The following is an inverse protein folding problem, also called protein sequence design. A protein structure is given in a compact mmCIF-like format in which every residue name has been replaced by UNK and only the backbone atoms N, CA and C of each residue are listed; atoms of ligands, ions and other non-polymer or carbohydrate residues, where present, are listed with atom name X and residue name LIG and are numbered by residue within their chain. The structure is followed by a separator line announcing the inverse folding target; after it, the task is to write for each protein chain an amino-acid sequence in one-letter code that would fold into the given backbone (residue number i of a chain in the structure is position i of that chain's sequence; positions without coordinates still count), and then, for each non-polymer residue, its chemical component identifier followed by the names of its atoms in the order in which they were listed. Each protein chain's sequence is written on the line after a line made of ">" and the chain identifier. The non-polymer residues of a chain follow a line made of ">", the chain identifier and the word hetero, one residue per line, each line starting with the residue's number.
data_IF_235560045105
#
_entry.id   IF_235560045105
#
_cell.length_a   1.000
_cell.length_b   1.000
_cell.length_c   1.000
_cell.angle_alpha   90.00
_cell.angle_beta   90.00
_cell.angle_gamma   90.00
#
_symmetry.space_group_name_H-M   'P 1'
#
loop_
_entity.id
_entity.type
_entity.pdbx_description
1 polymer ?
#
# COMPACT_ATOMS: atom_id res chain seq x y z
N UNK A 1 13.66 6.78 11.32
CA UNK A 1 13.14 6.39 12.17
C UNK A 1 12.74 5.14 12.71
N UNK A 2 13.04 4.85 14.06
CA UNK A 2 13.17 3.14 14.69
C UNK A 2 11.54 2.70 14.55
N UNK A 3 11.27 1.57 14.01
CA UNK A 3 9.63 0.75 14.35
C UNK A 3 9.86 -0.34 14.81
N UNK A 4 11.42 -1.05 15.13
CA UNK A 4 11.26 -2.21 15.31
C UNK A 4 10.65 -3.07 16.20
N UNK A 5 10.43 -2.06 17.23
CA UNK A 5 9.82 -2.75 18.89
C UNK A 5 7.89 -2.42 18.24
N UNK A 6 7.21 -1.69 17.62
CA UNK A 6 6.01 -1.41 17.23
C UNK A 6 6.01 -2.96 15.95
N UNK A 7 6.82 -2.85 15.55
CA UNK A 7 6.62 -4.18 14.52
C UNK A 7 6.96 -5.64 15.03
N UNK A 8 7.83 -5.64 16.48
CA UNK A 8 7.98 -6.68 16.97
C UNK A 8 6.10 -6.87 17.54
N UNK A 9 5.84 -6.17 18.04
CA UNK A 9 4.44 -5.85 18.33
C UNK A 9 3.10 -6.77 17.60
N UNK A 10 3.27 -5.83 16.46
CA UNK A 10 2.57 -6.27 15.87
C UNK A 10 2.50 -7.51 15.39
N UNK A 11 3.71 -7.92 14.85
CA UNK A 11 3.67 -9.35 14.69
C UNK A 11 3.17 -10.10 15.53
N UNK A 12 3.43 -10.26 16.88
CA UNK A 12 2.60 -10.85 18.06
C UNK A 12 1.35 -10.57 18.41
N UNK A 13 0.73 -9.40 17.72
CA UNK A 13 -0.80 -9.23 17.63
C UNK A 13 -0.97 -9.89 16.73
N UNK A 14 -0.46 -9.76 15.32
CA UNK A 14 -1.09 -11.17 14.38
C UNK A 14 -1.43 -12.20 14.66
N UNK A 15 -0.23 -12.66 15.14
CA UNK A 15 -0.05 -13.99 15.26
C UNK A 15 -1.01 -14.53 16.61
N UNK A 16 -1.41 -13.90 17.21
CA UNK A 16 -2.53 -14.17 18.79
C UNK A 16 -3.93 -14.49 17.57
N UNK A 17 -3.99 -13.39 16.47
CA UNK A 17 -5.53 -13.10 15.90
C UNK A 17 -6.08 -14.07 15.03
N UNK A 18 -4.61 -14.56 14.56
CA UNK A 18 -4.66 -15.74 13.62
C UNK A 18 -5.33 -16.91 14.97
N UNK A 19 -4.02 -16.98 15.81
CA UNK A 19 -4.35 -18.40 16.59
C UNK A 19 -5.75 -18.56 17.28
N UNK A 20 -6.60 -17.20 17.45
CA UNK A 20 -7.94 -17.18 17.87
C UNK A 20 -8.88 -16.71 16.70
N UNK A 21 -8.38 -17.41 15.56
CA UNK A 21 -9.32 -16.93 14.80
C UNK A 21 -10.03 -15.76 13.98
N UNK A 22 -9.91 -14.98 14.55
CA UNK A 22 -10.43 -13.31 14.82
C UNK A 22 -10.06 -13.08 12.97
N UNK A 23 -9.29 -13.38 12.43
CA UNK A 23 -8.70 -12.53 10.67
C UNK A 23 -9.92 -14.14 10.26
N UNK A 24 -10.57 -13.35 8.80
CA UNK A 24 -11.11 -13.66 7.79
C UNK A 24 -10.45 -14.07 6.68
N UNK A 25 -10.68 -14.53 5.83
CA UNK A 25 -10.24 -14.26 3.98
C UNK A 25 -11.46 -13.73 3.69
N UNK A 26 -11.20 -12.66 2.69
CA UNK A 26 -12.50 -12.21 1.32
C UNK A 26 -12.54 -12.81 0.39
N UNK A 27 -13.80 -13.78 0.59
CA UNK A 27 -14.06 -14.32 -0.11
C UNK A 27 -13.09 -15.94 -0.62
N UNK A 28 -12.97 -16.33 0.30
CA UNK A 28 -11.91 -17.46 0.67
C UNK A 28 -10.27 -17.01 0.35
N UNK A 29 -9.98 -15.85 -0.50
CA UNK A 29 -8.97 -14.90 -0.60
C UNK A 29 -8.28 -14.54 0.61
N UNK A 30 -6.87 -14.74 1.03
CA UNK A 30 -6.51 -13.80 1.74
C UNK A 30 -5.82 -12.61 0.37
N UNK A 31 -6.11 -11.36 0.93
CA UNK A 31 -5.36 -9.90 0.38
C UNK A 31 -5.06 -9.16 1.12
N UNK A 32 -3.77 -9.06 0.55
CA UNK A 32 -2.82 -7.41 1.36
C UNK A 32 -2.80 -6.58 0.18
N UNK A 33 -3.50 -5.65 0.99
CA UNK A 33 -3.59 -3.77 0.17
C UNK A 33 -2.36 -2.98 0.48
N UNK A 34 -1.72 -2.46 -0.53
CA UNK A 34 -0.81 -1.48 0.05
C UNK A 34 -0.97 -0.11 -0.68
N UNK A 35 -0.63 0.80 0.04
CA UNK A 35 -1.19 2.07 0.10
C UNK A 35 0.00 3.31 0.96
N UNK A 36 0.15 4.03 0.19
CA UNK A 36 0.55 5.30 0.96
C UNK A 36 -0.55 6.21 1.48
N UNK A 37 0.11 7.27 2.47
CA UNK A 37 -0.53 7.74 3.19
C UNK A 37 0.41 9.01 4.53
N UNK A 38 -0.32 10.22 4.11
CA UNK A 38 0.36 11.18 4.62
C UNK A 38 -0.18 11.19 6.20
N UNK A 39 0.80 10.97 7.42
CA UNK A 39 0.58 11.48 8.39
C UNK A 39 1.02 12.60 9.63
N UNK A 40 0.62 13.16 10.27
CA UNK A 40 0.90 14.38 10.75
C UNK A 40 1.04 15.46 10.12
N UNK A 41 0.60 16.61 10.54
CA UNK A 41 1.00 17.66 9.98
C UNK A 41 1.23 18.72 11.11
N UNK A 42 2.11 19.76 10.98
CA UNK A 42 2.73 20.27 11.80
C UNK A 42 3.16 21.91 11.38
N UNK A 43 2.79 22.74 11.70
CA UNK A 43 3.92 24.23 11.33
C UNK A 43 5.13 24.34 12.56
N UNK A 44 4.92 23.47 13.30
CA UNK A 44 5.79 23.93 14.84
C UNK A 44 6.56 22.88 14.55
N UNK A 45 6.14 21.57 14.64
CA UNK A 45 7.70 20.46 15.20
C UNK A 45 8.21 19.81 14.15
N UNK A 46 9.19 19.64 14.45
CA UNK A 46 10.08 19.28 12.81
C UNK A 46 10.81 17.95 14.00
N UNK A 47 11.08 16.45 13.00
CA UNK A 47 12.32 15.99 13.34
C UNK A 47 12.91 15.57 12.15
N UNK A 48 14.03 14.87 12.31
CA UNK A 48 15.14 13.93 11.26
C UNK A 48 14.39 13.53 9.72
N UNK A 49 13.20 12.83 10.32
CA UNK A 49 12.16 12.27 9.00
C UNK A 49 11.37 12.75 8.40
N UNK A 50 10.73 14.53 9.19
CA UNK A 50 9.80 14.80 8.18
C UNK A 50 10.02 15.43 7.18
N UNK A 51 9.03 15.36 6.13
CA UNK A 51 9.34 16.05 4.82
C UNK A 51 8.57 17.29 5.05
N UNK A 52 8.67 18.61 4.07
CA UNK A 52 8.79 19.76 4.15
C UNK A 52 7.79 20.21 3.14
N UNK A 53 6.67 21.25 3.07
CA UNK A 53 6.16 21.95 2.13
C UNK A 53 5.87 23.22 2.67
N UNK A 54 5.67 24.07 1.36
CA UNK A 54 5.41 25.84 1.67
C UNK A 54 4.08 25.37 1.57
N UNK A 55 3.13 26.19 2.05
CA UNK A 55 1.59 26.39 2.40
C UNK A 55 1.03 27.99 2.54
N UNK A 56 0.44 28.17 1.67
CA UNK A 56 -0.13 29.59 1.90
C UNK A 56 -1.17 29.56 2.29
N UNK A 57 -1.59 29.99 3.38
CA UNK A 57 -3.06 30.02 4.36
C UNK A 57 -3.67 31.32 3.98
N UNK A 58 -5.19 31.21 4.23
CA UNK A 58 -6.22 32.51 4.11
C UNK A 58 -5.30 33.53 4.65
N UNK A 59 -5.54 34.76 3.53
CA UNK A 59 -4.61 36.19 3.66
C UNK A 59 -3.19 36.38 2.89
N UNK A 60 -2.68 35.11 2.55
CA UNK A 60 -2.05 35.23 1.78
C UNK A 60 -0.18 34.92 1.95
N UNK A 61 -0.55 34.60 3.40
CA UNK A 61 0.72 34.19 4.27
C UNK A 61 1.16 32.86 3.93
N UNK A 62 2.73 32.40 3.78
CA UNK A 62 3.10 31.29 3.67
C UNK A 62 4.32 31.32 4.76
N UNK A 63 3.55 29.49 5.00
CA UNK A 63 4.40 29.49 6.34
C UNK A 63 4.63 27.81 6.06
N UNK A 64 5.66 27.42 6.54
CA UNK A 64 6.35 26.13 6.49
C UNK A 64 5.56 24.71 6.89
N UNK A 65 5.10 23.70 6.72
CA UNK A 65 4.34 22.67 6.99
C UNK A 65 5.65 21.33 7.16
N UNK A 66 5.64 21.13 8.35
CA UNK A 66 5.99 19.81 7.85
C UNK A 66 5.26 18.42 8.42
N UNK A 67 5.60 17.54 7.25
CA UNK A 67 4.82 16.02 7.86
C UNK A 67 5.37 14.96 7.41
N UNK A 68 4.84 13.82 7.95
CA UNK A 68 5.48 12.22 7.76
C UNK A 68 4.75 11.86 6.66
N UNK A 69 4.96 10.97 6.17
CA UNK A 69 4.09 9.91 5.49
C UNK A 69 4.42 8.35 5.08
N UNK A 70 3.62 7.29 4.85
CA UNK A 70 4.07 5.96 5.30
C UNK A 70 3.21 5.40 4.36
N UNK A 71 3.91 4.06 4.14
CA UNK A 71 3.54 2.88 3.15
C UNK A 71 2.78 2.31 4.35
N UNK A 72 1.97 1.45 3.91
CA UNK A 72 1.01 0.40 5.06
C UNK A 72 0.70 -0.85 4.07
N UNK A 73 0.88 -1.49 4.80
CA UNK A 73 0.77 -3.33 4.03
C UNK A 73 -0.31 -3.60 4.67
N UNK A 74 -2.09 -3.54 4.22
CA UNK A 74 -2.90 -4.14 5.09
C UNK A 74 -3.61 -5.61 4.73
N UNK A 75 -3.48 -6.40 5.57
CA UNK A 75 -4.25 -7.63 5.61
C UNK A 75 -6.10 -7.02 5.76
N UNK A 76 -6.92 -7.19 4.50
CA UNK A 76 -7.54 -7.12 4.21
C UNK A 76 -8.62 -8.26 4.72
N UNK A 77 -8.97 -7.88 5.40
CA UNK A 77 -10.47 -8.65 6.18
C UNK A 77 -12.21 -8.12 6.08
N UNK A 78 -13.25 -9.29 6.14
CA UNK A 78 -14.82 -8.77 5.60
C UNK A 78 -14.91 -7.94 6.97
N UNK A 79 -14.43 -8.25 8.33
CA UNK A 79 -15.44 -7.63 9.45
C UNK A 79 -13.70 -6.56 10.24
N UNK A 80 -12.56 -7.10 10.21
CA UNK A 80 -11.60 -7.07 10.89
C UNK A 80 -9.94 -6.57 9.55
N UNK A 81 -9.87 -5.44 9.27
CA UNK A 81 -9.05 -5.09 8.53
C UNK A 81 -7.48 -5.24 9.63
N UNK A 82 -6.16 -5.60 8.83
CA UNK A 82 -5.33 -5.75 9.71
C UNK A 82 -3.60 -5.15 9.38
N UNK A 83 -3.46 -3.96 9.77
CA UNK A 83 -1.85 -3.09 9.35
C UNK A 83 -1.14 -4.25 10.03
N UNK A 84 -0.20 -5.19 8.82
CA UNK A 84 0.96 -5.99 9.06
C UNK A 84 2.58 -5.25 9.79
N UNK A 85 2.34 -4.37 8.29
CA UNK A 85 3.28 -3.48 8.54
C UNK A 85 3.31 -2.20 8.12
N UNK A 86 4.20 -0.86 8.51
CA UNK A 86 4.27 0.30 8.12
C UNK A 86 5.85 0.71 7.70
N UNK A 87 5.96 1.46 6.70
CA UNK A 87 7.11 2.18 5.91
C UNK A 87 7.12 3.22 6.15
N UNK A 88 8.12 4.42 6.98
CA UNK A 88 8.10 5.93 6.71
C UNK A 88 8.70 6.08 4.93
N UNK A 89 7.85 7.20 4.59
CA UNK A 89 8.53 7.52 3.33
C UNK A 89 9.50 8.64 4.10
N UNK A 90 10.78 8.52 4.00
CA UNK A 90 12.00 9.57 4.14
C UNK A 90 11.98 10.86 3.29
N UNK A 91 12.37 11.57 3.84
CA UNK A 91 12.82 12.99 3.31
C UNK A 91 13.65 12.52 1.51
N UNK A 92 13.04 12.77 0.55
CA UNK A 92 13.89 12.34 -0.75
C UNK A 92 13.19 11.42 -1.42
N UNK A 93 12.79 10.31 -0.34
CA UNK A 93 12.04 9.31 -1.51
C UNK A 93 10.28 9.24 -2.01
N UNK A 94 10.17 8.70 -2.77
CA UNK A 94 8.44 8.79 -2.85
C UNK A 94 8.04 7.03 -2.48
N UNK A 95 6.45 7.28 -2.89
CA UNK A 95 6.09 6.06 -2.66
C UNK A 95 6.59 4.71 -2.71
N UNK A 96 6.61 4.57 -3.60
CA UNK A 96 7.17 2.92 -4.58
C UNK A 96 8.77 3.02 -3.50
N UNK A 97 9.69 3.22 -3.21
CA UNK A 97 10.71 3.29 -2.74
C UNK A 97 10.56 2.73 -1.63
N UNK A 98 10.09 3.52 -0.91
CA UNK A 98 9.14 3.03 0.75
C UNK A 98 8.25 1.55 0.49
N UNK A 99 7.35 1.36 -0.25
CA UNK A 99 6.60 0.11 -0.58
C UNK A 99 7.67 -0.54 -0.59
N UNK A 100 8.25 -0.80 -1.98
CA UNK A 100 9.35 -1.73 -2.07
C UNK A 100 10.25 -2.12 -0.67
N UNK A 101 10.59 -1.66 0.45
CA UNK A 101 11.20 -2.27 1.75
C UNK A 101 10.21 -2.63 2.26
N UNK A 102 8.95 -2.13 2.46
CA UNK A 102 7.81 -2.62 3.22
C UNK A 102 7.61 -3.92 2.46
N UNK A 103 7.60 -4.57 1.42
CA UNK A 103 6.78 -5.34 0.39
C UNK A 103 7.90 -6.73 1.01
N UNK A 104 9.00 -5.84 0.81
CA UNK A 104 10.22 -7.16 0.98
C UNK A 104 10.08 -7.89 2.43
N UNK A 105 10.31 -6.93 3.36
CA UNK A 105 9.66 -7.16 4.65
C UNK A 105 8.57 -7.76 5.42
N UNK A 106 7.40 -7.79 4.52
CA UNK A 106 6.17 -8.20 4.60
C UNK A 106 5.93 -9.50 4.02
N UNK A 107 6.38 -10.00 2.84
CA UNK A 107 7.09 -11.12 2.31
C UNK A 107 7.68 -11.69 2.82
N UNK A 108 9.26 -11.52 3.56
CA UNK A 108 10.00 -12.70 4.66
C UNK A 108 9.05 -12.80 6.11
N UNK A 109 8.43 -11.83 6.41
CA UNK A 109 8.10 -12.19 8.00
C UNK A 109 6.50 -12.50 8.11
N UNK A 110 5.86 -12.49 7.11
CA UNK A 110 4.41 -12.79 6.45
C UNK A 110 4.03 -13.42 5.43
N UNK A 111 4.56 -14.90 4.91
CA UNK A 111 5.08 -15.36 3.48
C UNK A 111 3.91 -15.81 3.44
N UNK A 112 3.27 -16.73 4.55
CA UNK A 112 1.90 -17.52 4.07
C UNK A 112 0.52 -16.36 4.62
N UNK A 113 0.25 -15.53 5.05
CA UNK A 113 -0.35 -14.37 5.46
C UNK A 113 -1.32 -14.51 4.38
N UNK A 114 -0.74 -14.25 3.26
CA UNK A 114 -1.80 -13.61 1.61
C UNK A 114 -1.27 -13.80 0.75
N UNK A 115 -2.23 -14.56 -0.38
CA UNK A 115 -1.82 -15.00 -1.64
C UNK A 115 -1.79 -13.81 -3.01
N UNK A 116 -2.79 -13.26 -2.71
CA UNK A 116 -2.98 -11.60 -3.51
C UNK A 116 -2.71 -10.08 -3.00
N UNK A 117 -1.82 -9.75 -3.60
CA UNK A 117 -1.52 -8.12 -3.38
C UNK A 117 -2.21 -7.01 -4.45
N UNK A 118 -2.58 -6.16 -3.75
CA UNK A 118 -3.39 -4.79 -4.32
C UNK A 118 -2.83 -4.00 -4.13
N UNK A 119 -2.48 -2.74 -5.16
CA UNK A 119 -2.22 -1.29 -5.15
C UNK A 119 -3.17 -0.11 -5.73
N UNK A 120 -3.17 0.44 -5.60
CA UNK A 120 -3.51 1.58 -6.61
C UNK A 120 -2.34 1.54 -8.42
N UNK A 121 -2.61 2.59 -9.24
CA UNK A 121 -1.83 2.46 -10.64
C UNK A 121 -0.44 2.98 -10.09
N UNK A 122 0.05 3.87 -9.22
CA UNK A 122 1.35 4.01 -8.81
C UNK A 122 1.97 2.59 -8.83
N UNK A 123 1.49 1.26 -8.21
CA UNK A 123 1.85 -0.05 -7.96
C UNK A 123 1.87 -0.95 -9.44
N UNK A 124 1.52 -0.14 -10.36
CA UNK A 124 1.62 -0.46 -11.72
C UNK A 124 3.07 -0.71 -12.22
N UNK A 125 4.00 -1.27 -11.53
CA UNK A 125 5.46 -1.15 -12.07
C UNK A 125 6.17 -2.53 -12.36
N UNK A 126 7.29 -2.92 -12.85
CA UNK A 126 7.85 -3.89 -13.05
C UNK A 126 8.26 -5.18 -11.92
N UNK A 127 9.19 -3.57 -11.12
CA UNK A 127 9.91 -3.84 -10.14
C UNK A 127 8.94 -4.39 -8.56
N UNK A 128 7.62 -3.90 -8.90
CA UNK A 128 6.85 -4.39 -7.56
C UNK A 128 6.52 -6.02 -8.23
N UNK A 129 6.03 -6.28 -9.53
CA UNK A 129 5.53 -7.10 -9.95
C UNK A 129 6.31 -8.33 -9.94
N UNK A 130 7.65 -8.32 -10.22
CA UNK A 130 8.73 -9.39 -10.19
C UNK A 130 9.02 -9.52 -8.96
N UNK A 131 9.09 -8.65 -7.97
CA UNK A 131 9.26 -8.92 -7.00
C UNK A 131 8.24 -9.94 -6.10
N UNK A 132 6.97 -9.89 -6.30
CA UNK A 132 5.59 -10.35 -5.71
C UNK A 132 5.43 -11.66 -6.23
N UNK A 133 6.16 -11.55 -7.99
CA UNK A 133 5.67 -12.99 -8.73
C UNK A 133 6.96 -14.03 -8.14
N UNK A 134 8.43 -13.53 -7.80
CA UNK A 134 9.54 -14.00 -7.47
C UNK A 134 9.37 -14.77 -5.35
N UNK A 135 7.88 -14.27 -4.80
CA UNK A 135 7.14 -14.60 -4.04
C UNK A 135 5.85 -15.50 -4.21
N UNK A 136 5.53 -15.82 -5.34
CA UNK A 136 4.64 -16.57 -5.58
C UNK A 136 3.21 -15.86 -5.41
N UNK A 137 3.26 -14.42 -5.57
CA UNK A 137 2.19 -13.89 -5.00
C UNK A 137 1.13 -13.54 -6.47
N UNK A 138 -0.08 -13.17 -6.48
CA UNK A 138 -0.83 -12.58 -7.57
C UNK A 138 -0.97 -11.31 -7.14
N UNK A 139 -0.66 -10.47 -8.43
CA UNK A 139 -0.66 -8.81 -7.81
C UNK A 139 -1.84 -8.40 -9.18
N UNK A 140 -2.54 -7.47 -8.22
CA UNK A 140 -3.88 -6.87 -8.78
C UNK A 140 -2.80 -5.05 -8.87
N UNK A 141 -3.29 -4.36 -9.78
CA UNK A 141 -2.92 -2.94 -9.82
C UNK A 141 -3.84 -2.12 -11.07
N UNK A 142 -4.27 -1.17 -10.75
CA UNK A 142 -5.23 -0.37 -11.59
C UNK A 142 -4.23 0.08 -12.70
N UNK A 143 -5.24 -0.41 -13.94
CA UNK A 143 -4.61 0.45 -15.16
C UNK A 143 -5.17 1.55 -15.31
N UNK A 144 -4.24 2.63 -15.43
CA UNK A 144 -4.40 3.76 -15.83
C UNK A 144 -4.02 4.46 -17.01
N UNK A 145 -4.19 5.15 -17.71
CA UNK A 145 -4.11 5.37 -19.26
C UNK A 145 -2.78 6.37 -19.56
N UNK A 146 -1.94 6.55 -18.56
CA UNK A 146 -0.41 6.81 -18.76
C UNK A 146 0.25 5.80 -19.53
N UNK A 147 0.23 4.25 -19.18
CA UNK A 147 0.82 3.40 -19.41
C UNK A 147 0.19 3.09 -21.30
N UNK A 148 0.24 4.05 -22.28
CA UNK A 148 0.22 3.37 -23.84
C UNK A 148 -0.13 2.13 -24.44
N UNK A 149 1.31 1.31 -24.16
CA UNK A 149 1.15 0.40 -24.15
C UNK A 149 0.91 -0.64 -24.23
N UNK A 150 1.13 -0.73 -22.22
CA UNK A 150 0.11 -1.53 -21.79
C UNK A 150 -1.52 -1.74 -22.04
N UNK A 151 -2.06 -0.53 -21.87
CA UNK A 151 -3.31 -0.27 -22.40
C UNK A 151 -3.55 -1.32 -24.05
N UNK A 152 -2.81 -0.98 -25.08
CA UNK A 152 -2.56 -1.54 -26.44
C UNK A 152 -2.77 -2.73 -26.09
N UNK A 153 -2.14 -3.55 -25.43
CA UNK A 153 -2.14 -5.10 -24.66
C UNK A 153 -3.27 -5.10 -24.56
N UNK A 154 -3.41 -4.89 -23.61
CA UNK A 154 -5.03 -4.99 -22.80
C UNK A 154 -6.05 -4.43 -23.99
N UNK A 155 -6.08 -3.51 -24.93
CA UNK A 155 -7.08 -4.01 -26.13
C UNK A 155 -6.67 -4.86 -27.01
N UNK A 156 -5.69 -5.43 -26.98
CA UNK A 156 -5.71 -6.76 -27.89
C UNK A 156 -5.79 -7.75 -27.63
N UNK A 157 -6.03 -8.05 -26.34
CA UNK A 157 -6.78 -9.16 -25.66
C UNK A 157 -8.08 -9.51 -25.33
N UNK A 158 -8.62 -7.78 -25.76
CA UNK A 158 -10.58 -7.63 -25.31
C UNK A 158 -10.68 -8.16 -26.79
N UNK A 159 -9.95 -8.50 -27.85
CA UNK A 159 -10.24 -9.34 -29.14
C UNK A 159 -10.05 -10.13 -29.04
N UNK A 160 -10.01 -11.05 -28.15
CA UNK A 160 -9.67 -12.55 -28.11
C UNK A 160 -10.53 -13.02 -26.83
N UNK A 161 -11.18 -12.24 -26.10
CA UNK A 161 -11.80 -12.39 -24.85
C UNK A 161 -12.92 -11.36 -24.46
N UNK A 162 -14.32 -11.24 -24.23
CA UNK A 162 -15.13 -10.78 -23.96
C UNK A 162 -14.41 -10.52 -22.75
N UNK A 163 -14.17 -9.06 -22.02
CA UNK A 163 -14.30 -8.54 -19.99
C UNK A 163 -15.33 -9.24 -19.34
N UNK A 164 -15.54 -9.36 -18.63
CA UNK A 164 -16.23 -9.41 -17.64
C UNK A 164 -16.09 -8.35 -16.74
N UNK A 165 -17.27 -7.43 -17.20
CA UNK A 165 -17.89 -6.17 -16.86
C UNK A 165 -18.08 -6.39 -15.14
N UNK A 166 -18.24 -5.67 -14.21
CA UNK A 166 -18.61 -5.46 -13.19
C UNK A 166 -18.88 -3.61 -12.81
N UNK A 167 -19.90 -3.32 -12.40
CA UNK A 167 -20.46 -1.73 -12.41
C UNK A 167 -21.21 -2.02 -11.22
N UNK A 168 -20.53 -1.22 -10.09
CA UNK A 168 -20.75 -1.52 -8.27
C UNK A 168 -21.79 -0.34 -7.95
N UNK A 169 -22.94 0.01 -8.06
CA UNK A 169 -23.11 1.74 -7.73
C UNK A 169 -22.76 2.89 -7.05
N UNK A 170 -22.98 3.40 -7.10
CA UNK A 170 -21.95 4.59 -6.38
C UNK A 170 -22.52 4.42 -4.97
N UNK A 171 -21.03 3.82 -4.28
CA UNK A 171 -21.71 3.96 -2.37
C UNK A 171 -21.61 5.50 -1.86
N UNK A 172 -22.50 5.59 -1.24
CA UNK A 172 -23.30 7.23 -1.03
C UNK A 172 -21.79 7.26 0.18
#
# INVERSE_FOLDING_TARGET
>A
MNLDKIRGVGIEIYGKARKSKMLRPCYGMWVGVVDGHEQITSPYCKCPYCKSRTVTKKGGIKETQYYHEFTAFILAGPKISFILDIEPILPGEGEISSSYRLLERVLGNYPKAFKIVIGDGLYLKETVFNLLEKHHKYTIAVLKEERRQLFEEVNRLLLLSEPKTYRQGKTY
#
